data_IF_498230159065
#
_entry.id   IF_498230159065
#
_cell.length_a   1.000
_cell.length_b   1.000
_cell.length_c   1.000
_cell.angle_alpha   90.00
_cell.angle_beta   90.00
_cell.angle_gamma   90.00
#
_symmetry.space_group_name_H-M   'P 1'
#
loop_
_entity.id
_entity.type
_entity.pdbx_description
1 polymer ?
#
# COMPACT_ATOMS: atom_id res chain seq x y z
N UNK A 1 -19.96 3.44 10.32
CA UNK A 1 -20.08 4.44 9.33
C UNK A 1 -19.90 5.85 9.08
N UNK A 2 -18.58 6.18 8.01
CA UNK A 2 -18.47 8.09 8.18
C UNK A 2 -19.65 8.68 8.26
N UNK A 3 -20.20 9.16 8.69
CA UNK A 3 -21.42 10.01 8.85
C UNK A 3 -21.24 11.53 8.67
N UNK A 4 -21.25 11.56 6.85
CA UNK A 4 -21.82 13.03 6.87
C UNK A 4 -22.47 13.35 7.52
N UNK A 5 -22.52 14.28 8.54
CA UNK A 5 -23.82 14.78 9.50
C UNK A 5 -24.36 15.72 8.31
N UNK A 6 -25.52 15.30 8.08
CA UNK A 6 -26.66 16.34 6.96
C UNK A 6 -26.63 17.46 7.99
N UNK A 7 -26.31 18.56 7.88
CA UNK A 7 -26.90 19.88 8.46
C UNK A 7 -27.80 20.01 9.31
N UNK A 8 -28.28 20.40 10.26
CA UNK A 8 -30.53 20.40 10.58
C UNK A 8 -30.31 21.87 9.20
N UNK A 9 -31.58 21.73 8.30
CA UNK A 9 -32.10 22.30 7.98
C UNK A 9 -32.84 23.87 8.56
N UNK A 10 -32.29 24.91 8.95
CA UNK A 10 -32.38 26.12 9.36
C UNK A 10 -33.01 27.10 8.67
N UNK A 11 -34.09 27.37 7.84
CA UNK A 11 -34.73 28.13 7.10
C UNK A 11 -34.64 29.64 7.83
N UNK A 12 -33.77 30.28 7.72
CA UNK A 12 -33.32 31.72 7.90
C UNK A 12 -32.04 32.14 6.65
N UNK A 13 -32.37 33.32 5.83
CA UNK A 13 -31.51 33.49 4.99
C UNK A 13 -30.04 33.98 5.34
N UNK A 14 -29.10 33.04 5.22
CA UNK A 14 -27.90 33.72 4.17
C UNK A 14 -27.24 31.84 4.75
N UNK A 15 -27.15 30.96 3.86
CA UNK A 15 -26.74 30.07 3.54
C UNK A 15 -24.62 30.20 3.15
N UNK A 16 -24.08 30.64 4.47
CA UNK A 16 -22.77 30.60 4.64
C UNK A 16 -21.89 29.09 3.82
N UNK A 17 -21.92 29.23 3.27
CA UNK A 17 -21.39 27.67 2.23
C UNK A 17 -20.06 27.68 3.29
N UNK A 18 -20.05 26.50 4.12
CA UNK A 18 -19.06 25.75 4.92
C UNK A 18 -18.01 25.44 3.54
N UNK A 19 -17.24 26.29 3.43
CA UNK A 19 -16.12 25.33 2.43
C UNK A 19 -15.59 24.10 3.60
N UNK A 20 -16.34 22.56 3.59
CA UNK A 20 -15.75 21.31 3.78
C UNK A 20 -14.63 21.18 2.97
N UNK A 21 -13.44 21.20 3.26
CA UNK A 21 -11.54 21.14 3.13
C UNK A 21 -12.17 19.32 2.51
N UNK A 22 -12.18 19.75 1.48
CA UNK A 22 -12.37 18.23 0.42
C UNK A 22 -11.04 17.28 1.43
N UNK A 23 -11.73 15.95 1.25
CA UNK A 23 -10.07 15.33 1.66
C UNK A 23 -9.41 15.21 0.48
N UNK A 24 -8.15 15.28 0.72
CA UNK A 24 -6.83 15.02 -0.25
C UNK A 24 -6.46 13.74 -0.05
N UNK A 25 -6.76 13.66 -1.60
CA UNK A 25 -6.59 12.05 -1.98
C UNK A 25 -4.88 11.47 -1.55
N UNK A 26 -5.06 10.65 -0.69
CA UNK A 26 -3.29 9.89 -0.84
C UNK A 26 -3.19 8.68 -1.56
N UNK A 27 -2.00 8.37 -2.07
CA UNK A 27 -1.56 7.21 -2.81
C UNK A 27 -0.50 6.83 -1.93
N UNK A 28 -0.79 5.03 -2.03
CA UNK A 28 0.13 4.69 -1.48
C UNK A 28 0.84 3.77 -2.32
N UNK A 29 1.95 4.21 -3.03
CA UNK A 29 3.00 3.44 -3.95
C UNK A 29 3.56 2.04 -3.44
N UNK A 30 3.26 1.13 -3.97
CA UNK A 30 4.04 -0.26 -2.83
C UNK A 30 4.67 -1.24 -4.15
N UNK A 31 6.10 -1.39 -3.35
CA UNK A 31 6.30 -3.04 -3.80
C UNK A 31 6.16 -4.04 -3.36
N UNK A 32 6.32 -5.10 -4.50
CA UNK A 32 5.61 -6.10 -4.03
C UNK A 32 7.13 -7.05 -4.37
N UNK A 33 7.28 -7.78 -3.38
CA UNK A 33 8.49 -8.80 -3.73
C UNK A 33 8.35 -9.86 -3.27
N UNK A 34 8.53 -11.07 -4.03
CA UNK A 34 8.59 -12.43 -4.15
C UNK A 34 9.25 -13.28 -3.80
N UNK A 35 9.64 -14.08 -3.07
CA UNK A 35 10.55 -14.98 -1.88
C UNK A 35 10.55 -16.48 -3.65
N UNK A 36 11.67 -17.05 -3.64
CA UNK A 36 11.89 -18.25 -3.97
C UNK A 36 10.88 -18.93 -4.29
N UNK A 37 10.48 -19.21 -2.64
CA UNK A 37 8.58 -20.34 -2.51
C UNK A 37 7.82 -19.70 -2.91
N UNK A 38 7.45 -18.85 -3.04
CA UNK A 38 6.35 -18.59 -3.93
C UNK A 38 6.24 -18.07 -5.26
N UNK A 39 7.54 -17.96 -5.71
CA UNK A 39 7.84 -18.23 -7.26
C UNK A 39 7.81 -20.30 -7.75
N UNK A 40 8.33 -20.65 -6.53
CA UNK A 40 8.08 -22.52 -7.20
C UNK A 40 7.04 -22.71 -7.13
N UNK A 41 5.56 -22.40 -6.06
CA UNK A 41 4.95 -22.88 -5.39
C UNK A 41 3.62 -22.18 -6.78
N UNK A 42 3.54 -21.12 -6.96
CA UNK A 42 2.91 -20.15 -8.32
C UNK A 42 2.99 -20.87 -9.49
N UNK A 43 4.25 -20.53 -10.06
CA UNK A 43 5.07 -20.75 -11.43
C UNK A 43 4.69 -19.80 -12.37
N UNK A 44 3.82 -19.95 -13.04
CA UNK A 44 3.68 -19.11 -14.46
C UNK A 44 2.30 -18.50 -14.12
N UNK A 45 1.63 -18.95 -13.01
CA UNK A 45 0.70 -17.96 -12.35
C UNK A 45 0.81 -16.62 -11.07
N UNK A 46 2.01 -16.66 -10.49
CA UNK A 46 2.20 -15.64 -9.76
C UNK A 46 2.06 -14.44 -10.22
N UNK A 47 2.45 -14.00 -11.29
CA UNK A 47 1.85 -12.84 -11.35
C UNK A 47 0.03 -12.15 -11.28
N UNK A 48 -0.09 -13.22 -11.79
CA UNK A 48 -1.96 -12.77 -11.90
C UNK A 48 -2.20 -13.32 -10.39
N UNK A 49 -1.70 -14.25 -9.72
CA UNK A 49 -2.18 -13.87 -8.03
C UNK A 49 -2.01 -13.02 -7.30
N UNK A 50 -0.69 -12.17 -7.82
CA UNK A 50 -0.48 -11.07 -6.66
C UNK A 50 -1.12 -10.13 -7.45
N UNK A 51 -1.51 -9.60 -8.37
CA UNK A 51 -2.38 -9.14 -9.08
C UNK A 51 -3.61 -8.43 -8.52
N UNK A 52 -3.87 -9.99 -8.12
CA UNK A 52 -5.32 -10.31 -7.64
C UNK A 52 -5.73 -9.92 -6.25
N UNK A 53 -4.22 -10.64 -5.54
CA UNK A 53 -4.18 -10.43 -4.05
C UNK A 53 -4.02 -8.56 -3.71
N UNK A 54 -3.38 -7.90 -4.52
CA UNK A 54 -3.24 -6.43 -4.30
C UNK A 54 -4.59 -5.61 -4.89
N UNK A 55 -5.45 -6.31 -5.75
CA UNK A 55 -6.07 -5.62 -6.52
C UNK A 55 -7.67 -5.59 -5.30
N UNK A 56 -8.00 -6.96 -4.22
CA UNK A 56 -8.50 -7.23 -3.33
C UNK A 56 -7.60 -6.29 -2.32
N UNK A 57 -6.82 -5.88 -2.02
CA UNK A 57 -6.16 -5.09 -0.63
C UNK A 57 -6.67 -3.57 -1.14
N UNK A 58 -6.50 -3.20 -2.67
CA UNK A 58 -6.59 -1.81 -3.15
C UNK A 58 -7.97 -1.44 -3.10
N UNK A 59 -9.10 -2.52 -3.31
CA UNK A 59 -10.41 -2.48 -2.64
C UNK A 59 -10.80 -2.32 -1.20
N UNK A 60 -9.92 -2.67 -0.56
CA UNK A 60 -10.52 -3.02 0.74
C UNK A 60 -9.97 -1.23 1.34
N UNK A 61 -8.88 -0.70 0.85
CA UNK A 61 -8.46 0.86 1.38
C UNK A 61 -9.20 1.74 1.01
N UNK A 62 -9.98 1.29 0.07
CA UNK A 62 -11.27 2.61 -0.89
C UNK A 62 -12.42 2.04 0.15
N UNK A 63 -12.49 1.05 1.19
CA UNK A 63 -13.85 1.48 1.62
C UNK A 63 -14.35 2.13 2.47
N UNK A 64 -15.38 2.77 2.81
CA UNK A 64 -15.81 3.73 3.16
C UNK A 64 -15.80 4.11 4.66
N UNK A 65 -15.67 2.46 5.64
CA UNK A 65 -15.30 2.87 6.44
C UNK A 65 -13.74 3.34 7.16
N UNK A 66 -13.41 3.79 6.08
CA UNK A 66 -11.68 4.03 6.53
C UNK A 66 -11.67 6.08 6.60
N UNK A 67 -12.70 6.47 6.53
CA UNK A 67 -13.03 7.69 6.20
C UNK A 67 -11.95 8.66 6.04
N UNK A 68 -10.98 8.15 5.48
CA UNK A 68 -9.96 8.66 4.94
C UNK A 68 -10.03 8.18 2.86
N UNK A 69 -10.15 8.77 1.86
CA UNK A 69 -9.64 8.45 0.72
C UNK A 69 -8.17 7.88 0.35
N UNK A 70 -7.78 6.49 0.71
CA UNK A 70 -6.69 5.62 0.49
C UNK A 70 -6.58 5.14 -0.93
N UNK A 71 -5.54 5.50 -2.03
CA UNK A 71 -5.39 4.64 -2.99
C UNK A 71 -4.18 3.68 -3.10
N UNK A 72 -4.18 2.61 -2.51
CA UNK A 72 -3.14 1.40 -2.85
C UNK A 72 -2.85 1.10 -4.67
N UNK A 73 -1.26 1.53 -4.60
CA UNK A 73 -0.68 1.22 -6.12
C UNK A 73 0.71 0.10 -5.86
N UNK A 74 0.23 -0.37 -7.32
CA UNK A 74 1.34 -1.24 -6.98
C UNK A 74 2.04 -0.73 -7.82
N UNK A 75 3.58 -0.16 -7.87
CA UNK A 75 4.47 0.39 -8.54
C UNK A 75 5.42 -0.33 -9.40
N UNK A 76 6.07 -1.60 -8.64
CA UNK A 76 6.77 -2.48 -8.65
C UNK A 76 6.66 -3.39 -8.20
N UNK A 77 7.09 -4.28 -9.49
CA UNK A 77 7.13 -6.34 -8.85
C UNK A 77 8.58 -6.33 -8.70
N UNK A 78 9.13 -7.34 -7.21
CA UNK A 78 10.22 -8.18 -7.63
C UNK A 78 10.32 -9.48 -7.15
N UNK A 79 10.49 -10.24 -8.55
CA UNK A 79 10.51 -12.06 -8.45
C UNK A 79 12.25 -12.12 -8.21
N UNK A 80 12.30 -12.68 -6.81
CA UNK A 80 13.49 -13.11 -6.30
C UNK A 80 13.75 -14.68 -7.10
N UNK A 81 14.91 -15.11 -7.88
CA UNK A 81 14.68 -16.07 -8.48
C UNK A 81 15.71 -16.96 -7.34
N UNK A 82 15.92 -18.27 -7.86
CA UNK A 82 16.73 -18.98 -6.86
C UNK A 82 18.05 -18.14 -7.06
N UNK A 83 19.17 -17.99 -5.69
CA UNK A 83 20.51 -17.63 -5.97
C UNK A 83 20.37 -15.65 -5.94
N UNK A 84 19.30 -15.37 -6.17
CA UNK A 84 18.60 -13.72 -6.15
C UNK A 84 18.91 -12.86 -4.40
N UNK A 85 19.69 -12.02 -4.41
CA UNK A 85 20.40 -11.21 -3.34
C UNK A 85 18.94 -10.57 -2.38
N UNK A 86 18.18 -11.81 -1.63
CA UNK A 86 16.88 -11.50 -1.27
C UNK A 86 16.93 -11.35 0.30
N UNK A 87 16.16 -10.73 1.28
CA UNK A 87 15.91 -11.01 2.77
C UNK A 87 16.01 -12.61 2.73
N UNK A 88 16.58 -12.45 4.21
CA UNK A 88 16.63 -14.01 4.55
C UNK A 88 15.74 -14.56 5.51
N UNK A 89 15.26 -15.12 5.35
CA UNK A 89 13.63 -16.26 6.04
C UNK A 89 14.22 -16.92 7.27
N UNK A 90 14.19 -16.08 8.22
CA UNK A 90 14.50 -16.66 9.69
C UNK A 90 13.57 -18.03 9.94
N UNK A 91 13.52 -18.53 11.23
CA UNK A 91 12.94 -19.89 11.59
C UNK A 91 11.71 -19.34 12.39
N UNK A 92 11.71 -17.82 12.83
CA UNK A 92 10.90 -17.18 13.66
C UNK A 92 10.30 -15.82 12.42
N UNK A 93 9.03 -15.15 13.01
CA UNK A 93 8.36 -14.02 11.72
C UNK A 93 9.16 -12.70 12.70
N UNK A 94 9.41 -12.74 13.87
CA UNK A 94 10.30 -11.89 14.17
C UNK A 94 11.79 -11.33 13.81
N UNK A 95 12.49 -12.55 13.45
CA UNK A 95 13.69 -12.45 12.56
C UNK A 95 13.48 -12.12 11.33
N UNK A 96 12.56 -12.58 10.81
CA UNK A 96 12.43 -12.41 9.07
C UNK A 96 11.54 -11.12 9.11
N UNK A 97 11.20 -10.45 9.75
CA UNK A 97 10.45 -8.99 9.70
C UNK A 97 12.00 -8.33 9.29
N UNK A 98 12.86 -8.73 10.58
CA UNK A 98 14.20 -7.36 10.61
C UNK A 98 14.80 -7.64 9.70
N UNK A 99 14.87 -8.76 9.05
CA UNK A 99 15.61 -9.32 8.02
C UNK A 99 15.00 -8.60 6.51
N UNK A 100 13.38 -8.21 6.37
CA UNK A 100 13.37 -7.67 5.69
C UNK A 100 13.08 -6.54 5.21
N UNK A 101 13.39 -5.99 6.57
CA UNK A 101 13.12 -4.52 6.67
C UNK A 101 14.83 -3.72 6.64
N UNK A 102 15.64 -4.61 7.04
CA UNK A 102 17.05 -4.20 6.58
C UNK A 102 17.31 -4.26 5.00
N UNK A 103 17.10 -4.90 4.88
CA UNK A 103 17.07 -5.61 2.58
C UNK A 103 16.06 -4.32 2.14
N UNK A 104 15.32 -4.17 2.60
CA UNK A 104 14.41 -3.42 2.67
C UNK A 104 15.25 -1.53 1.95
N UNK A 105 15.52 -1.28 3.49
CA UNK A 105 16.62 -0.56 3.61
C UNK A 105 17.44 -0.36 2.49
N UNK A 106 18.02 -1.14 2.22
CA UNK A 106 19.25 -1.00 0.89
C UNK A 106 19.07 -0.97 -0.48
N UNK A 107 17.51 -0.98 -0.11
CA UNK A 107 16.77 -0.75 -2.03
C UNK A 107 16.48 0.29 -1.90
N UNK A 108 16.13 1.59 -0.89
CA UNK A 108 15.68 2.80 -0.96
C UNK A 108 16.65 3.95 -1.11
N UNK A 109 16.71 4.34 -2.28
CA UNK A 109 17.50 5.19 -2.77
C UNK A 109 16.97 6.77 -1.88
N UNK A 110 18.01 7.51 -1.29
CA UNK A 110 18.30 8.51 0.31
C UNK A 110 17.36 10.10 -0.32
N UNK A 111 16.80 10.00 -1.62
CA UNK A 111 16.53 11.36 -2.34
C UNK A 111 15.21 11.02 -2.87
N UNK A 112 13.96 11.17 -1.57
CA UNK A 112 12.64 11.80 -1.64
C UNK A 112 11.78 12.62 -3.56
N UNK A 113 12.89 12.59 -4.09
CA UNK A 113 12.58 13.42 -5.08
C UNK A 113 13.07 12.19 -6.32
N UNK A 114 13.34 11.34 -6.11
CA UNK A 114 13.76 10.19 -7.31
C UNK A 114 12.55 9.22 -7.51
N UNK A 115 11.90 8.84 -8.47
CA UNK A 115 10.64 8.06 -9.23
C UNK A 115 10.48 7.00 -8.44
N UNK A 116 11.74 6.48 -7.66
CA UNK A 116 11.60 5.20 -7.40
C UNK A 116 11.42 4.82 -5.47
N UNK A 117 10.96 6.29 -5.07
CA UNK A 117 10.30 5.83 -3.89
C UNK A 117 9.11 5.41 -3.16
N UNK A 118 9.66 4.19 -2.21
CA UNK A 118 8.28 3.97 -1.84
C UNK A 118 7.88 4.08 -0.24
N UNK A 119 6.73 4.46 -0.33
CA UNK A 119 6.21 5.33 0.85
C UNK A 119 6.33 4.47 2.17
N UNK A 120 5.83 3.35 1.62
CA UNK A 120 5.93 1.84 3.07
C UNK A 120 7.31 1.67 3.83
N UNK A 121 7.05 2.68 4.57
CA UNK A 121 8.31 2.54 5.95
C UNK A 121 7.63 1.85 6.60
N UNK A 122 8.29 0.51 6.67
CA UNK A 122 6.84 -0.69 7.88
C UNK A 122 8.28 -0.49 9.14
#
# INVERSE_FOLDING_TARGET
>A
MCSAKTPPRNSGPNPQRVKFFAPLSRFVETLVVTDDKMVAFHGTGLKCYLLTVMAAAAKAFKHPSICDPVSLLMTQLVVLGPGEEGPQMGPSTTQTLHSICAWHQGLNTTEVSDSDHFALYL
#
